data_IF_309198469936
#
_entry.id   IF_309198469936
#
_cell.length_a   1.000
_cell.length_b   1.000
_cell.length_c   1.000
_cell.angle_alpha   90.00
_cell.angle_beta   90.00
_cell.angle_gamma   90.00
#
_symmetry.space_group_name_H-M   'P 1'
#
loop_
_entity.id
_entity.type
_entity.pdbx_description
1 polymer ?
#
# COMPACT_ATOMS: atom_id res chain seq x y z
N UNK A 1 -1.92 8.89 12.62
CA UNK A 1 -3.06 7.84 12.28
C UNK A 1 -4.08 8.88 11.36
N UNK A 2 -4.45 8.16 10.10
CA UNK A 2 -5.52 9.10 9.78
C UNK A 2 -6.82 8.37 9.92
N UNK A 3 -7.84 9.20 10.39
CA UNK A 3 -9.12 8.32 10.49
C UNK A 3 -9.71 7.67 9.34
N UNK A 4 -10.32 6.58 9.18
CA UNK A 4 -10.96 6.49 8.56
C UNK A 4 -12.01 6.69 7.62
N UNK A 5 -12.46 7.72 8.16
CA UNK A 5 -13.70 8.20 7.51
C UNK A 5 -13.08 9.37 6.18
N UNK A 6 -11.59 9.73 6.47
CA UNK A 6 -11.20 10.38 5.32
C UNK A 6 -10.07 9.53 4.63
N UNK A 7 -10.16 8.56 4.79
CA UNK A 7 -9.44 7.08 3.38
C UNK A 7 -9.83 7.70 2.17
N UNK A 8 -11.32 7.97 2.16
CA UNK A 8 -11.90 8.12 0.85
C UNK A 8 -11.29 9.27 0.02
N UNK A 9 -10.58 10.48 0.59
CA UNK A 9 -9.69 11.75 0.35
C UNK A 9 -8.71 11.14 -0.04
N UNK A 10 -8.08 10.07 0.33
CA UNK A 10 -6.28 9.57 -0.02
C UNK A 10 -6.78 8.67 -1.18
N UNK A 11 -7.80 8.23 -1.98
CA UNK A 11 -8.33 7.38 -2.76
C UNK A 11 -7.10 7.62 -3.88
N UNK A 12 -6.40 6.45 -3.77
CA UNK A 12 -5.04 6.71 -4.93
C UNK A 12 -5.22 5.47 -5.50
N UNK A 13 -4.40 5.75 -7.41
CA UNK A 13 -4.26 4.72 -8.44
C UNK A 13 -3.60 3.45 -7.91
N UNK A 14 -2.69 3.31 -7.34
CA UNK A 14 -2.19 2.33 -6.48
C UNK A 14 -1.74 2.38 -5.07
N UNK A 15 -2.60 1.11 -4.05
CA UNK A 15 -1.80 1.53 -2.93
C UNK A 15 -1.17 0.66 -2.16
N UNK A 16 0.26 1.00 -1.19
CA UNK A 16 1.07 -0.02 -0.79
C UNK A 16 0.94 0.07 0.64
N UNK A 17 0.57 -1.43 1.45
CA UNK A 17 0.32 -1.70 2.63
C UNK A 17 1.64 -2.45 3.43
N UNK A 18 1.56 -1.76 4.22
CA UNK A 18 3.18 -2.08 4.94
C UNK A 18 2.57 -2.81 6.08
N UNK A 19 2.46 -4.13 6.28
CA UNK A 19 1.41 -4.46 7.73
C UNK A 19 2.89 -5.05 8.49
N UNK A 20 2.74 -4.35 9.60
CA UNK A 20 4.09 -4.52 10.50
C UNK A 20 3.76 -5.48 11.85
N UNK A 21 2.16 -5.97 12.00
CA UNK A 21 2.04 -6.69 12.45
C UNK A 21 1.17 -7.75 12.58
N UNK A 22 1.58 -8.08 11.01
CA UNK A 22 1.31 -9.89 10.47
C UNK A 22 -0.04 -9.92 10.28
N UNK A 23 -0.82 -8.83 10.23
CA UNK A 23 -2.54 -9.49 10.50
C UNK A 23 -2.76 -10.31 8.60
N UNK A 24 -3.80 -11.09 9.02
CA UNK A 24 -3.98 -11.21 7.45
C UNK A 24 -4.57 -10.63 6.81
N UNK A 25 -4.29 -10.82 5.54
CA UNK A 25 -4.76 -9.90 4.14
C UNK A 25 -6.30 -9.34 4.05
N UNK A 26 -6.88 -10.30 4.77
CA UNK A 26 -8.65 -10.73 5.06
C UNK A 26 -8.57 -9.16 6.29
N UNK A 27 -7.48 -9.23 7.38
CA UNK A 27 -8.10 -7.77 7.95
C UNK A 27 -8.41 -6.32 7.21
N UNK A 28 -7.29 -6.46 6.53
CA UNK A 28 -7.43 -4.97 5.90
C UNK A 28 -8.51 -4.97 4.49
N UNK A 29 -8.46 -6.15 3.66
CA UNK A 29 -9.72 -6.24 2.44
C UNK A 29 -11.15 -6.43 2.94
N UNK A 30 -11.62 -7.32 3.86
CA UNK A 30 -13.14 -7.37 4.52
C UNK A 30 -13.27 -5.76 5.38
N UNK A 31 -12.26 -5.09 5.79
CA UNK A 31 -12.83 -3.78 5.92
C UNK A 31 -13.83 -2.53 5.14
N UNK A 32 -14.56 -2.32 5.19
CA UNK A 32 -15.82 -1.87 4.21
C UNK A 32 -14.97 -0.66 3.54
N UNK A 33 -14.31 0.10 4.46
CA UNK A 33 -13.85 1.66 3.97
C UNK A 33 -12.32 0.82 3.34
N UNK A 34 -11.44 0.26 3.72
CA UNK A 34 -10.22 -0.20 2.91
C UNK A 34 -11.16 -0.66 1.10
N UNK A 35 -12.15 -1.72 1.56
CA UNK A 35 -12.67 -2.14 0.77
C UNK A 35 -13.02 -1.81 -0.30
N UNK A 36 -13.80 -0.26 0.10
CA UNK A 36 -14.53 0.51 -0.67
C UNK A 36 -13.08 1.20 -1.87
N UNK A 37 -12.10 1.42 -1.57
CA UNK A 37 -10.79 2.12 -2.37
C UNK A 37 -10.67 1.75 -3.98
N UNK A 38 -10.55 3.21 -4.61
CA UNK A 38 -10.36 2.33 -6.15
C UNK A 38 -8.81 1.60 -6.19
N UNK A 39 -7.99 1.47 -5.79
CA UNK A 39 -6.88 0.89 -5.83
C UNK A 39 -7.33 -0.52 -5.44
N UNK A 40 -8.39 -0.65 -4.37
CA UNK A 40 -8.27 -1.80 -3.66
C UNK A 40 -9.52 -2.21 -4.50
N UNK A 41 -10.43 -1.83 -5.31
CA UNK A 41 -11.25 -2.69 -6.34
C UNK A 41 -10.91 -2.97 -7.51
N UNK A 42 -9.57 -2.58 -7.69
CA UNK A 42 -9.14 -2.41 -9.32
C UNK A 42 -7.95 -3.56 -9.10
N UNK A 43 -8.09 -3.99 -8.06
CA UNK A 43 -6.44 -5.30 -7.17
C UNK A 43 -5.22 -4.10 -7.98
N UNK A 44 -5.20 -3.14 -7.59
CA UNK A 44 -3.63 -2.63 -7.01
C UNK A 44 -3.62 -2.03 -5.78
N UNK A 45 -4.13 -2.95 -4.75
CA UNK A 45 -3.62 -2.96 -3.31
C UNK A 45 -2.57 -3.56 -3.24
N UNK A 46 -0.98 -3.64 -2.91
CA UNK A 46 0.12 -4.43 -2.96
C UNK A 46 0.45 -4.31 -0.92
N UNK A 47 0.49 -5.64 -0.76
CA UNK A 47 1.24 -5.91 0.43
C UNK A 47 2.48 -6.01 0.07
N UNK A 48 3.10 -5.17 0.86
CA UNK A 48 5.04 -4.86 0.77
C UNK A 48 5.65 -5.71 1.70
N UNK A 49 6.97 -5.92 1.36
CA UNK A 49 7.75 -6.27 2.96
C UNK A 49 8.27 -4.87 3.24
N UNK A 50 7.90 -4.92 4.79
CA UNK A 50 7.98 -3.97 5.76
C UNK A 50 9.52 -3.84 5.81
N UNK A 51 10.13 -4.86 5.64
CA UNK A 51 11.91 -4.74 6.10
C UNK A 51 12.50 -3.99 5.20
N UNK A 52 11.57 -3.85 4.08
CA UNK A 52 12.27 -3.41 2.83
C UNK A 52 11.65 -2.33 2.32
N UNK A 53 10.55 -1.71 2.96
CA UNK A 53 9.47 -0.36 2.32
C UNK A 53 9.52 0.61 3.79
N UNK A 54 10.07 0.19 4.71
CA UNK A 54 10.64 1.23 5.83
C UNK A 54 11.69 2.63 5.54
N UNK A 55 11.89 3.05 4.28
CA UNK A 55 12.32 4.25 4.33
C UNK A 55 13.69 4.23 4.99
N UNK A 56 13.89 3.69 5.66
CA UNK A 56 14.93 4.11 6.81
C UNK A 56 16.30 4.59 5.93
N UNK A 57 16.94 6.17 6.05
CA UNK A 57 17.96 6.56 5.05
C UNK A 57 18.33 5.89 3.99
N UNK A 58 18.82 6.89 3.00
CA UNK A 58 19.59 6.59 1.66
C UNK A 58 19.45 4.78 1.22
N UNK A 59 19.88 3.97 2.02
CA UNK A 59 19.59 2.91 1.68
C UNK A 59 18.44 1.94 1.64
N UNK A 60 17.60 2.49 2.65
CA UNK A 60 16.31 2.39 2.80
C UNK A 60 15.80 2.04 1.68
N UNK A 61 15.60 3.80 1.14
CA UNK A 61 14.69 4.31 0.52
C UNK A 61 14.96 3.88 -1.00
N UNK A 62 16.35 3.59 -1.17
CA UNK A 62 16.77 2.72 -2.74
C UNK A 62 16.46 1.58 -2.72
N UNK A 63 15.92 0.67 -1.94
CA UNK A 63 15.66 -0.67 -1.47
C UNK A 63 13.69 -0.58 -2.19
N UNK A 64 13.15 0.83 -1.70
CA UNK A 64 12.08 1.00 -2.30
C UNK A 64 11.88 1.39 -3.69
N UNK A 65 12.60 1.74 -4.39
CA UNK A 65 12.97 1.84 -5.87
C UNK A 65 13.42 0.84 -6.27
N UNK A 66 14.08 -0.04 -5.83
CA UNK A 66 14.10 -1.24 -6.41
C UNK A 66 13.05 -2.32 -6.67
N UNK A 67 12.21 -2.12 -5.49
CA UNK A 67 11.16 -2.45 -5.71
C UNK A 67 9.67 -2.13 -6.43
N UNK A 68 9.78 -0.37 -6.32
CA UNK A 68 8.51 0.16 -6.49
C UNK A 68 8.35 -0.11 -8.40
N UNK A 69 8.98 -0.42 -9.30
CA UNK A 69 8.77 -0.14 -10.38
C UNK A 69 7.89 -1.55 -10.66
N UNK A 70 8.04 -2.76 -10.05
CA UNK A 70 7.59 -4.11 -10.38
C UNK A 70 6.24 -3.61 -10.08
N UNK A 71 5.31 -2.68 -9.38
CA UNK A 71 4.09 -2.26 -9.38
C UNK A 71 3.82 -0.78 -9.76
N UNK A 72 4.21 -0.14 -10.69
CA UNK A 72 3.87 0.84 -11.10
C UNK A 72 3.26 0.49 -12.56
N UNK A 73 1.96 0.51 -13.39
CA UNK A 73 1.62 0.34 -14.56
C UNK A 73 2.96 0.73 -15.94
N UNK A 74 2.81 0.04 -16.52
CA UNK A 74 3.92 0.35 -17.73
C UNK A 74 3.49 1.19 -18.61
N UNK A 75 2.92 2.41 -17.93
CA UNK A 75 2.15 3.33 -18.82
C UNK A 75 2.38 4.86 -18.19
N UNK A 76 3.09 5.08 -17.19
CA UNK A 76 4.11 6.50 -16.65
C UNK A 76 4.12 7.30 -18.18
#
# INVERSE_FOLDING_TARGET
MVSPEVLEQYDADVLFIMNYDDKPKSFFLDNPMIASLNAVRSNRAYFVDTSRWDGNGPLGVNRILDDIFKYLPNNL
#
